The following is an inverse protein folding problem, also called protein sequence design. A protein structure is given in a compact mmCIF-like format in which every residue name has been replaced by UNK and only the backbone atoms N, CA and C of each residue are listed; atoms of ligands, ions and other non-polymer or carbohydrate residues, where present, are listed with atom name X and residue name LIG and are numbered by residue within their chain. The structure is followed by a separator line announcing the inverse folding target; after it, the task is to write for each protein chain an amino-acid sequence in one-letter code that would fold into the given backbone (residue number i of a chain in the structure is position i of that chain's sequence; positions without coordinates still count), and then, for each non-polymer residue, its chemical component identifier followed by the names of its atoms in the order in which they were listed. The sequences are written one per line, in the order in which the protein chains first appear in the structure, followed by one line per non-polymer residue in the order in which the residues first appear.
data_IF_493498821508
#
_entry.id   IF_493498821508
#
_cell.length_a   1.000
_cell.length_b   1.000
_cell.length_c   1.000
_cell.angle_alpha   90.00
_cell.angle_beta   90.00
_cell.angle_gamma   90.00
#
_symmetry.space_group_name_H-M   'P 1'
#
loop_
_entity.id
_entity.type
_entity.pdbx_description
1 polymer ?
#
# COMPACT_ATOMS: atom_id res chain seq x y z
N UNK A 1 11.15 -7.85 -42.41
CA UNK A 1 10.71 -8.00 -41.30
C UNK A 1 11.39 -7.04 -39.97
N UNK A 2 11.10 -5.94 -39.94
CA UNK A 2 11.71 -4.76 -38.95
C UNK A 2 11.02 -5.16 -37.49
N UNK A 3 12.09 -5.29 -36.60
CA UNK A 3 11.39 -4.96 -35.26
C UNK A 3 11.95 -3.86 -34.51
N UNK A 4 10.44 -3.22 -34.93
CA UNK A 4 10.51 -1.50 -34.02
C UNK A 4 10.73 -1.87 -32.48
N UNK A 5 11.78 -1.48 -31.92
CA UNK A 5 11.91 -1.79 -30.44
C UNK A 5 11.43 0.30 -30.40
N UNK A 6 10.59 0.03 -29.71
CA UNK A 6 10.48 1.25 -29.06
C UNK A 6 11.34 1.64 -28.17
N UNK A 7 12.09 2.62 -27.75
CA UNK A 7 12.99 2.72 -27.18
C UNK A 7 12.56 3.41 -25.75
N UNK A 8 12.76 2.89 -24.38
CA UNK A 8 12.66 3.40 -23.46
C UNK A 8 12.68 5.10 -23.06
N UNK A 9 13.44 5.72 -23.62
CA UNK A 9 13.80 7.53 -23.87
C UNK A 9 12.40 7.97 -24.24
N UNK A 10 11.41 7.56 -25.09
CA UNK A 10 10.37 8.15 -25.90
C UNK A 10 9.01 8.66 -24.81
N UNK A 11 9.12 7.98 -23.91
CA UNK A 11 7.60 8.23 -23.75
C UNK A 11 8.01 9.07 -22.05
N UNK A 12 8.75 9.76 -21.60
CA UNK A 12 9.54 11.01 -20.91
C UNK A 12 9.25 12.21 -20.81
N UNK A 13 8.10 12.70 -22.31
CA UNK A 13 8.41 13.90 -22.61
C UNK A 13 7.39 14.64 -22.40
N UNK A 14 6.23 14.57 -21.70
CA UNK A 14 5.00 15.66 -21.56
C UNK A 14 4.96 15.80 -20.08
N UNK A 15 5.41 15.34 -18.80
CA UNK A 15 5.08 15.42 -17.62
C UNK A 15 5.83 16.88 -16.91
N UNK A 16 4.90 17.97 -17.64
CA UNK A 16 5.53 19.58 -16.62
C UNK A 16 5.57 18.81 -14.70
N UNK A 17 6.58 19.19 -14.62
CA UNK A 17 7.11 18.72 -13.25
C UNK A 17 6.30 19.75 -12.66
N UNK A 18 6.00 19.85 -11.64
CA UNK A 18 5.20 20.97 -10.76
C UNK A 18 6.37 21.52 -10.12
N UNK A 19 6.26 22.61 -9.56
CA UNK A 19 7.29 23.40 -8.96
C UNK A 19 7.42 23.10 -7.47
N UNK A 20 8.33 22.57 -7.38
CA UNK A 20 9.22 21.81 -6.11
C UNK A 20 8.80 20.66 -5.72
N UNK A 21 8.54 19.46 -6.82
CA UNK A 21 8.50 17.89 -6.59
C UNK A 21 10.33 17.15 -6.58
N UNK A 22 10.47 16.44 -5.99
CA UNK A 22 11.37 16.08 -5.94
C UNK A 22 12.15 15.71 -7.51
N UNK A 23 13.41 15.90 -7.80
CA UNK A 23 14.33 15.04 -8.70
C UNK A 23 14.61 14.09 -8.58
N UNK A 24 14.67 13.38 -7.21
CA UNK A 24 14.95 12.06 -7.21
C UNK A 24 14.56 11.22 -5.77
N UNK A 25 14.69 9.72 -6.26
CA UNK A 25 14.44 9.07 -4.87
C UNK A 25 15.28 9.07 -3.67
N UNK A 26 16.36 9.43 -3.97
CA UNK A 26 17.91 9.33 -2.70
C UNK A 26 17.25 10.75 -2.11
N UNK A 27 18.09 10.92 -0.50
CA UNK A 27 17.88 11.55 0.09
C UNK A 27 16.45 12.47 0.61
N UNK A 28 14.89 11.86 -0.15
CA UNK A 28 13.98 12.02 0.54
C UNK A 28 12.99 11.45 1.16
N UNK A 29 12.22 12.02 1.84
CA UNK A 29 11.12 11.22 2.31
C UNK A 29 9.60 11.35 1.90
N UNK A 30 9.03 10.26 1.55
CA UNK A 30 7.84 10.43 0.52
C UNK A 30 6.65 9.73 1.80
N UNK A 31 5.43 10.74 1.88
CA UNK A 31 4.08 10.74 1.87
C UNK A 31 2.93 10.18 0.81
N UNK A 32 2.26 8.79 1.10
CA UNK A 32 1.45 9.66 -0.48
C UNK A 32 -0.35 8.71 -0.06
N UNK A 33 -0.78 9.98 0.36
CA UNK A 33 -2.07 10.22 0.60
C UNK A 33 -2.90 9.57 -0.81
N UNK A 34 -4.37 8.63 -0.43
CA UNK A 34 -4.99 8.12 -1.49
C UNK A 34 -6.46 7.88 -0.64
N UNK A 35 -7.44 8.50 -1.45
CA UNK A 35 -8.82 7.91 -0.69
C UNK A 35 -9.41 7.45 -2.19
N UNK A 36 -10.64 7.24 -1.51
CA UNK A 36 -11.41 5.95 -2.55
C UNK A 36 -12.82 7.00 -2.48
N UNK A 37 -13.37 7.03 -3.48
CA UNK A 37 -15.30 7.65 -3.88
C UNK A 37 -15.47 5.76 -4.24
N UNK A 38 -16.49 5.10 -4.02
CA UNK A 38 -17.02 4.24 -4.39
C UNK A 38 -18.72 4.01 -4.09
N UNK A 39 -19.54 3.47 -4.79
CA UNK A 39 -21.28 3.38 -4.26
C UNK A 39 -21.09 2.04 -3.28
N UNK A 40 -20.53 0.79 -3.30
CA UNK A 40 -20.63 -0.20 -2.58
C UNK A 40 -18.97 -0.63 -2.05
N UNK A 41 -18.93 -1.23 -1.27
CA UNK A 41 -17.93 -2.03 -0.32
C UNK A 41 -16.97 -2.87 -1.57
N UNK A 42 -17.75 -3.71 -2.15
CA UNK A 42 -17.27 -4.84 -2.80
C UNK A 42 -17.78 -4.47 -4.49
N UNK A 43 -17.73 -4.11 -5.47
CA UNK A 43 -18.19 -3.79 -6.56
C UNK A 43 -17.40 -5.24 -7.74
N UNK A 44 -18.68 -6.10 -7.37
CA UNK A 44 -17.96 -7.31 -8.11
C UNK A 44 -18.67 -7.00 -9.73
N UNK A 45 -19.66 -6.45 -10.01
CA UNK A 45 -20.00 -5.71 -11.62
C UNK A 45 -20.57 -4.64 -11.51
N UNK A 46 -20.96 -4.51 -12.67
CA UNK A 46 -21.64 -2.74 -12.99
C UNK A 46 -22.89 -2.83 -11.64
N UNK A 47 -23.30 -4.12 -11.89
CA UNK A 47 -24.65 -3.98 -11.50
C UNK A 47 -25.09 -5.60 -10.21
N UNK A 48 -23.76 -6.41 -9.99
CA UNK A 48 -23.67 -7.09 -9.01
C UNK A 48 -22.73 -6.74 -7.98
N UNK A 49 -22.92 -6.20 -7.02
CA UNK A 49 -22.19 -6.27 -5.66
C UNK A 49 -22.51 -6.75 -4.58
N UNK A 50 -20.91 -7.18 -3.63
CA UNK A 50 -21.03 -7.63 -2.43
C UNK A 50 -20.63 -6.90 -1.23
N UNK A 51 -21.11 -6.64 -0.02
CA UNK A 51 -21.14 -5.62 1.04
C UNK A 51 -21.86 -4.86 1.24
N UNK A 52 -21.58 -3.87 1.64
CA UNK A 52 -22.63 -2.77 2.45
C UNK A 52 -22.57 -1.31 1.08
N UNK A 53 -24.00 -0.83 1.11
CA UNK A 53 -23.81 0.21 0.32
C UNK A 53 -23.87 1.44 1.00
N UNK A 54 -22.42 1.96 0.52
CA UNK A 54 -21.90 3.22 1.08
C UNK A 54 -22.38 4.56 0.56
N UNK A 55 -23.38 4.95 -0.38
CA UNK A 55 -23.28 5.87 -0.93
C UNK A 55 -24.30 6.80 0.06
N UNK A 56 -24.38 6.72 1.09
CA UNK A 56 -25.20 7.57 1.93
C UNK A 56 -23.45 8.30 2.71
N UNK A 57 -22.75 7.54 2.94
CA UNK A 57 -21.47 8.24 3.29
C UNK A 57 -20.23 9.04 2.31
N UNK A 58 -20.66 8.65 0.71
CA UNK A 58 -19.74 9.33 -0.01
C UNK A 58 -21.06 10.67 -0.92
N UNK A 59 -20.30 11.43 0.33
CA UNK A 59 -21.10 13.31 -0.30
C UNK A 59 -20.16 14.03 -0.85
N UNK A 60 -20.28 14.90 -1.84
CA UNK A 60 -19.38 15.77 -2.05
C UNK A 60 -18.91 16.79 -0.41
N UNK A 61 -20.03 16.95 0.42
CA UNK A 61 -19.21 17.40 1.43
C UNK A 61 -18.06 16.81 2.63
N UNK A 62 -18.66 16.06 2.94
CA UNK A 62 -17.26 14.18 3.09
C UNK A 62 -15.93 14.15 2.00
N UNK A 63 -16.30 14.31 0.46
CA UNK A 63 -14.72 14.69 -0.05
C UNK A 63 -14.14 15.99 0.07
N UNK A 64 -15.13 17.53 0.40
CA UNK A 64 -14.28 18.30 0.84
C UNK A 64 -13.84 18.95 1.81
N UNK A 65 -14.67 17.84 2.46
CA UNK A 65 -13.96 18.06 4.06
C UNK A 65 -12.88 17.35 4.23
N UNK A 66 -12.25 15.81 3.74
CA UNK A 66 -10.97 15.33 3.72
C UNK A 66 -10.27 16.54 2.62
N UNK A 67 -10.47 16.62 1.80
CA UNK A 67 -9.13 17.49 1.22
C UNK A 67 -8.94 19.15 1.54
N UNK A 68 -9.46 19.47 2.32
CA UNK A 68 -9.41 20.58 3.12
C UNK A 68 -8.45 20.47 4.34
N UNK A 69 -9.15 19.28 4.70
CA UNK A 69 -8.10 18.96 6.19
C UNK A 69 -6.52 18.20 5.68
N UNK A 70 -6.57 17.88 4.27
CA UNK A 70 -5.42 17.57 3.67
C UNK A 70 -4.51 19.10 3.27
N UNK A 71 -4.84 19.80 2.72
CA UNK A 71 -4.73 21.11 2.49
C UNK A 71 -4.15 21.99 3.73
N UNK A 72 -4.87 22.12 4.33
CA UNK A 72 -4.61 22.80 5.74
C UNK A 72 -3.98 21.95 6.65
N UNK A 73 -3.75 20.79 7.09
CA UNK A 73 -2.85 19.69 7.89
C UNK A 73 -1.00 20.24 6.78
N UNK A 74 -1.56 19.83 6.03
CA UNK A 74 0.06 19.68 4.48
C UNK A 74 -0.67 20.61 3.57
N UNK A 75 0.33 21.98 3.78
CA UNK A 75 -0.31 22.81 2.57
C UNK A 75 0.57 22.57 1.35
N UNK A 76 -0.38 22.37 0.13
CA UNK A 76 0.44 21.65 -1.24
C UNK A 76 0.93 20.43 -0.80
N UNK A 77 0.28 19.76 -0.52
CA UNK A 77 0.08 18.43 -0.36
C UNK A 77 -0.72 17.81 -1.68
N UNK A 78 -0.31 16.79 -2.35
CA UNK A 78 -0.31 16.45 -3.53
C UNK A 78 -1.28 14.79 -2.99
N UNK A 79 -2.73 14.29 -3.43
CA UNK A 79 -3.43 12.99 -2.97
C UNK A 79 -3.46 11.91 -4.33
N UNK A 80 -4.10 11.50 -4.16
CA UNK A 80 -4.61 10.26 -4.95
C UNK A 80 -6.03 9.77 -4.71
N UNK A 81 -7.23 10.43 -5.71
CA UNK A 81 -8.37 10.24 -5.93
C UNK A 81 -8.95 8.67 -6.39
N UNK A 82 -9.34 7.57 -6.01
CA UNK A 82 -9.88 6.41 -6.85
C UNK A 82 -11.23 6.61 -6.92
N UNK A 83 -11.62 6.04 -8.10
CA UNK A 83 -13.07 6.17 -8.45
C UNK A 83 -13.32 4.51 -8.72
N UNK A 84 -14.48 3.91 -7.92
CA UNK A 84 -14.64 2.70 -8.16
C UNK A 84 -15.52 3.11 -10.09
N UNK A 85 -15.82 1.54 -10.01
CA UNK A 85 -16.70 1.85 -11.07
C UNK A 85 -17.81 1.92 -11.51
N UNK A 86 -18.94 1.76 -10.45
CA UNK A 86 -19.80 2.23 -10.01
C UNK A 86 -20.02 4.11 -10.30
N UNK A 87 -18.54 4.54 -9.14
CA UNK A 87 -18.68 5.51 -9.14
C UNK A 87 -18.19 6.83 -10.13
N UNK A 88 -17.69 6.56 -11.22
CA UNK A 88 -17.65 6.67 -12.36
C UNK A 88 -18.68 6.99 -13.53
N UNK A 89 -19.78 5.95 -13.23
CA UNK A 89 -20.88 5.59 -14.11
C UNK A 89 -22.33 6.40 -13.54
N UNK A 90 -22.28 6.43 -11.87
CA UNK A 90 -23.53 6.70 -11.28
C UNK A 90 -24.07 8.37 -11.43
N UNK A 91 -25.23 8.19 -12.02
CA UNK A 91 -26.17 9.33 -12.74
C UNK A 91 -26.34 10.42 -10.90
N UNK A 92 -26.99 10.30 -10.27
CA UNK A 92 -26.84 10.33 -8.69
C UNK A 92 -25.97 11.90 -8.54
N UNK A 93 -27.24 12.90 -8.16
CA UNK A 93 -26.76 14.30 -8.22
C UNK A 93 -25.42 14.80 -7.29
N UNK A 94 -24.86 13.63 -6.40
CA UNK A 94 -24.06 13.23 -5.48
C UNK A 94 -22.87 13.19 -6.53
N UNK A 95 -22.54 11.93 -6.66
CA UNK A 95 -21.38 11.13 -7.83
C UNK A 95 -21.19 12.36 -8.64
N UNK A 96 -21.86 12.96 -9.48
CA UNK A 96 -21.36 14.12 -10.15
C UNK A 96 -21.03 15.30 -9.85
N UNK A 97 -21.45 15.76 -8.78
CA UNK A 97 -20.63 16.96 -8.10
C UNK A 97 -19.39 16.46 -7.36
N UNK A 98 -19.14 15.27 -6.68
CA UNK A 98 -18.12 14.66 -6.30
C UNK A 98 -16.78 14.28 -7.63
N UNK A 99 -17.50 13.53 -8.58
CA UNK A 99 -16.68 13.68 -10.23
C UNK A 99 -15.83 15.34 -10.03
N UNK A 100 -16.94 16.01 -10.29
CA UNK A 100 -16.43 17.59 -10.50
C UNK A 100 -15.87 18.10 -9.80
N UNK A 101 -15.77 17.62 -8.37
CA UNK A 101 -14.75 18.39 -7.08
C UNK A 101 -13.47 17.71 -7.56
N UNK A 102 -13.18 16.49 -7.81
CA UNK A 102 -11.72 15.95 -7.84
C UNK A 102 -11.22 16.63 -9.19
N UNK A 103 -11.93 16.80 -10.43
CA UNK A 103 -11.49 17.34 -11.27
C UNK A 103 -10.93 18.74 -11.06
N UNK A 104 -11.53 19.47 -10.25
CA UNK A 104 -11.16 20.90 -9.47
C UNK A 104 -10.16 20.93 -8.69
N UNK A 105 -9.74 19.19 -7.85
CA UNK A 105 -8.80 18.89 -7.46
C UNK A 105 -7.44 18.89 -8.20
N UNK A 106 -7.87 18.28 -8.79
CA UNK A 106 -6.55 17.80 -10.05
C UNK A 106 -6.49 19.23 -10.59
N UNK A 107 -6.50 19.98 -10.88
CA UNK A 107 -6.15 21.69 -11.46
C UNK A 107 -6.08 22.80 -11.06
N UNK A 108 -6.73 22.51 -9.27
CA UNK A 108 -5.84 23.53 -8.06
C UNK A 108 -4.59 22.94 -7.93
N UNK A 109 -4.54 21.46 -7.20
CA UNK A 109 -3.52 20.98 -6.52
C UNK A 109 -2.77 20.35 -7.26
N UNK A 110 -3.37 19.54 -8.22
CA UNK A 110 -2.01 18.77 -8.66
C UNK A 110 -2.88 17.02 -8.43
N UNK A 111 -3.76 17.10 -7.80
CA UNK A 111 -4.25 15.97 -7.18
C UNK A 111 -4.01 15.15 -8.16
N UNK A 112 -3.82 13.42 -8.65
CA UNK A 112 -4.10 11.93 -9.16
C UNK A 112 -5.42 12.02 -9.28
N UNK A 113 -6.37 11.52 -10.26
CA UNK A 113 -7.57 10.88 -10.24
C UNK A 113 -7.21 9.45 -11.25
N UNK A 114 -7.43 8.30 -10.38
CA UNK A 114 -7.55 6.87 -10.90
C UNK A 114 -8.51 6.02 -10.79
N UNK A 115 -8.60 5.09 -10.80
CA UNK A 115 -9.54 4.00 -10.63
C UNK A 115 -9.28 2.60 -9.81
N UNK A 116 -10.04 2.37 -8.73
CA UNK A 116 -9.82 1.37 -8.61
C UNK A 116 -10.99 -0.26 -8.28
N UNK A 117 -10.42 -1.19 -9.27
CA UNK A 117 -11.13 -2.41 -9.37
C UNK A 117 -12.10 -3.09 -8.42
N UNK A 118 -12.99 -3.22 -8.77
CA UNK A 118 -13.60 -4.13 -7.71
C UNK A 118 -14.13 -3.47 -6.06
N UNK A 119 -13.56 -2.19 -5.94
CA UNK A 119 -13.36 -1.80 -4.86
C UNK A 119 -12.29 -2.72 -3.67
N UNK A 120 -11.06 -2.50 -4.04
CA UNK A 120 -10.49 -3.27 -3.38
C UNK A 120 -10.14 -5.05 -3.54
N UNK A 121 -11.32 -6.11 -3.99
CA UNK A 121 -10.75 -7.21 -4.16
C UNK A 121 -11.76 -7.75 -6.10
N UNK A 122 -11.27 -7.12 -6.64
CA UNK A 122 -11.37 -7.71 -8.12
C UNK A 122 -11.10 -8.67 -8.13
N UNK A 123 -10.04 -9.55 -8.45
CA UNK A 123 -9.85 -11.01 -8.39
C UNK A 123 -10.31 -12.03 -7.56
N UNK A 124 -10.92 -11.46 -6.50
CA UNK A 124 -11.58 -12.68 -5.48
C UNK A 124 -12.66 -13.02 -6.17
N UNK A 125 -13.49 -12.03 -7.08
CA UNK A 125 -14.79 -12.03 -7.88
C UNK A 125 -14.98 -11.96 -8.77
N UNK A 126 -14.34 -11.71 -9.72
CA UNK A 126 -14.01 -11.49 -11.17
C UNK A 126 -12.98 -12.29 -11.83
N UNK A 127 -12.63 -12.84 -12.99
CA UNK A 127 -11.86 -13.34 -13.51
C UNK A 127 -11.06 -12.31 -14.37
N UNK A 128 -9.48 -12.98 -14.60
CA UNK A 128 -8.45 -11.92 -14.71
C UNK A 128 -9.02 -10.91 -16.21
N UNK A 129 -9.56 -11.73 -17.20
CA UNK A 129 -10.17 -11.08 -18.75
C UNK A 129 -11.15 -9.74 -18.25
N UNK A 130 -12.07 -10.14 -17.14
CA UNK A 130 -12.97 -8.84 -16.72
C UNK A 130 -12.26 -7.80 -16.35
N UNK A 131 -11.20 -8.20 -15.22
CA UNK A 131 -10.53 -7.07 -14.26
C UNK A 131 -9.74 -6.35 -15.91
N UNK A 132 -9.39 -7.31 -16.69
CA UNK A 132 -8.78 -6.23 -18.09
C UNK A 132 -9.42 -5.41 -18.79
N UNK A 133 -10.56 -5.50 -19.32
CA UNK A 133 -11.86 -5.02 -19.52
C UNK A 133 -12.03 -4.03 -18.86
N UNK A 134 -12.24 -4.04 -16.88
CA UNK A 134 -12.78 -3.00 -16.33
C UNK A 134 -11.83 -2.00 -16.10
N UNK A 135 -10.39 -2.71 -16.16
CA UNK A 135 -9.26 -1.63 -16.17
C UNK A 135 -8.79 -0.73 -17.61
N UNK A 136 -9.65 -1.02 -18.40
CA UNK A 136 -9.08 -0.88 -20.06
C UNK A 136 -9.90 0.54 -19.94
N UNK A 137 -11.48 0.26 -19.89
CA UNK A 137 -12.59 0.91 -20.21
C UNK A 137 -12.97 2.31 -18.80
N UNK A 138 -12.43 1.57 -17.61
CA UNK A 138 -12.59 2.71 -16.26
C UNK A 138 -11.30 3.66 -16.50
N UNK A 139 -10.18 3.61 -17.07
CA UNK A 139 -8.80 4.35 -17.37
C UNK A 139 -9.20 5.34 -18.45
N UNK A 140 -9.89 5.04 -19.58
CA UNK A 140 -10.46 5.50 -20.73
C UNK A 140 -11.44 6.29 -20.23
N UNK A 141 -12.53 6.09 -19.12
CA UNK A 141 -13.36 7.10 -18.84
C UNK A 141 -12.94 8.19 -17.89
N UNK A 142 -11.69 8.08 -16.81
CA UNK A 142 -10.92 9.01 -16.08
C UNK A 142 -10.55 9.76 -16.96
N UNK A 143 -9.95 9.42 -17.99
CA UNK A 143 -9.13 9.97 -19.24
C UNK A 143 -10.13 11.21 -19.51
N UNK A 144 -11.39 10.64 -20.23
CA UNK A 144 -12.31 11.38 -20.77
C UNK A 144 -12.79 12.50 -19.58
N UNK A 145 -13.17 12.52 -18.31
CA UNK A 145 -13.56 12.66 -17.20
C UNK A 145 -12.51 14.25 -16.94
N UNK A 146 -11.11 13.94 -16.93
CA UNK A 146 -10.68 15.17 -16.93
C UNK A 146 -9.83 15.95 -17.61
N UNK A 147 -10.24 14.94 -18.90
CA UNK A 147 -10.01 16.15 -20.06
C UNK A 147 -8.58 16.75 -20.29
N UNK A 148 -8.23 17.30 -21.22
CA UNK A 148 -7.08 17.58 -22.09
C UNK A 148 -5.37 16.39 -22.26
N UNK A 149 -6.26 15.68 -22.42
CA UNK A 149 -5.29 14.62 -22.60
C UNK A 149 -4.42 13.59 -21.26
N UNK A 150 -4.80 14.10 -20.22
CA UNK A 150 -5.39 13.42 -19.25
C UNK A 150 -4.77 11.59 -19.19
N UNK A 151 -3.75 11.12 -18.76
CA UNK A 151 -3.69 9.69 -18.35
C UNK A 151 -3.23 9.25 -16.85
N UNK A 152 -3.63 8.47 -16.10
CA UNK A 152 -3.34 7.88 -14.87
C UNK A 152 -1.81 7.56 -14.93
N UNK A 153 -1.67 8.01 -14.00
CA UNK A 153 0.00 7.21 -13.87
C UNK A 153 -0.26 6.27 -12.86
N UNK A 154 -1.44 6.33 -12.30
CA UNK A 154 -1.41 4.58 -10.86
C UNK A 154 -2.56 3.91 -11.36
N UNK A 155 -2.70 3.05 -10.92
CA UNK A 155 -4.16 2.57 -9.81
C UNK A 155 -4.25 1.79 -8.47
N UNK A 156 -5.45 2.05 -7.92
CA UNK A 156 -5.39 2.11 -6.67
C UNK A 156 -5.94 0.49 -6.62
N UNK A 157 -5.80 -0.64 -5.76
CA UNK A 157 -6.40 -1.96 -6.02
C UNK A 157 -6.45 -2.91 -5.06
N UNK A 158 -5.85 -2.31 -3.90
CA UNK A 158 -5.63 -3.45 -3.11
C UNK A 158 -4.68 -4.43 -3.12
N UNK A 159 -5.58 -5.29 -3.60
CA UNK A 159 -4.67 -6.50 -4.64
C UNK A 159 -4.93 -6.68 -6.07
N UNK A 160 -4.16 -6.76 -7.15
CA UNK A 160 -4.52 -7.03 -8.53
C UNK A 160 -3.26 -8.42 -8.68
N UNK A 161 -4.12 -9.02 -9.38
CA UNK A 161 -3.51 -10.34 -9.73
C UNK A 161 -2.13 -10.09 -10.77
N UNK A 162 -1.19 -10.72 -11.12
CA UNK A 162 0.31 -11.06 -11.66
C UNK A 162 -0.41 -10.80 -13.07
N UNK A 163 -1.28 -11.34 -13.96
CA UNK A 163 -1.42 -11.28 -14.94
C UNK A 163 -1.96 -9.67 -15.11
N UNK A 164 -3.27 -9.42 -14.39
CA UNK A 164 -3.54 -8.15 -14.55
C UNK A 164 -2.70 -6.59 -14.20
N UNK A 165 -1.49 -7.01 -13.40
CA UNK A 165 -0.25 -6.20 -13.20
C UNK A 165 0.42 -6.23 -14.61
N UNK A 166 0.38 -6.93 -15.30
CA UNK A 166 1.04 -6.77 -16.87
C UNK A 166 0.55 -6.21 -17.84
N UNK A 167 -1.15 -6.52 -17.81
CA UNK A 167 -1.74 -5.90 -18.60
C UNK A 167 -1.81 -4.10 -18.55
N UNK A 168 -1.75 -3.71 -17.07
CA UNK A 168 -1.78 -2.53 -17.27
C UNK A 168 -0.39 -1.96 -17.60
N UNK A 169 0.60 -2.81 -17.87
CA UNK A 169 2.45 -2.18 -18.10
C UNK A 169 1.92 -2.37 -19.65
N UNK A 170 1.74 -3.39 -20.20
CA UNK A 170 1.80 -3.83 -21.16
C UNK A 170 0.73 -3.31 -22.61
N UNK A 171 -0.79 -3.00 -22.01
CA UNK A 171 -1.31 -2.65 -22.51
C UNK A 171 -1.76 -1.21 -22.40
N UNK A 172 -1.60 -0.87 -21.49
CA UNK A 172 -1.91 0.21 -20.88
C UNK A 172 -1.46 1.52 -20.68
N UNK A 173 -0.28 1.63 -21.13
CA UNK A 173 0.95 1.90 -19.99
C UNK A 173 1.11 2.49 -19.12
N UNK A 174 0.11 1.96 -18.14
CA UNK A 174 0.34 2.52 -16.96
C UNK A 174 1.10 1.46 -15.97
N UNK A 175 2.06 1.87 -15.35
CA UNK A 175 3.37 1.37 -14.89
C UNK A 175 3.54 1.48 -13.25
N UNK A 176 2.62 1.45 -12.69
CA UNK A 176 2.18 1.93 -11.12
C UNK A 176 1.18 1.33 -10.26
N UNK A 177 0.58 0.46 -9.43
CA UNK A 177 0.01 -0.01 -9.02
C UNK A 177 -0.45 -0.12 -7.29
N UNK A 178 -1.20 0.55 -6.85
CA UNK A 178 -1.25 0.09 -5.30
C UNK A 178 -1.86 -1.49 -5.45
N UNK A 179 -1.03 -2.54 -5.32
CA UNK A 179 -1.46 -3.57 -6.28
C UNK A 179 -1.12 -5.04 -4.71
N UNK A 180 -0.87 -4.67 -3.47
CA UNK A 180 -0.89 -5.10 -2.34
C UNK A 180 -1.09 -4.69 -1.11
N UNK A 181 -1.42 -5.15 -0.12
CA UNK A 181 -1.39 -4.41 1.31
C UNK A 181 -0.78 -5.31 2.16
N UNK A 182 0.23 -4.90 2.74
CA UNK A 182 1.12 -5.52 3.52
C UNK A 182 0.32 -6.14 4.70
N UNK A 183 -0.37 -4.70 5.16
CA UNK A 183 -0.86 -4.71 6.23
C UNK A 183 -2.12 -5.82 6.24
N UNK A 184 -2.39 -6.84 5.27
CA UNK A 184 -3.02 -7.79 5.02
C UNK A 184 -2.81 -9.28 5.96
N UNK A 185 -1.67 -9.17 6.44
CA UNK A 185 -1.09 -9.74 7.44
C UNK A 185 -2.28 -10.28 8.54
N UNK A 186 -2.52 -9.35 9.22
CA UNK A 186 -3.71 -9.10 10.37
C UNK A 186 -5.32 -8.80 9.19
N UNK A 187 -5.75 -8.96 8.72
CA UNK A 187 -7.33 -8.72 8.23
C UNK A 187 -7.28 -9.20 6.47
N UNK A 188 -8.74 -9.40 6.11
CA UNK A 188 -8.91 -9.34 5.23
C UNK A 188 -8.63 -11.27 4.67
N UNK A 189 -8.84 -11.97 5.30
CA UNK A 189 -8.44 -13.09 5.27
C UNK A 189 -6.98 -13.81 4.99
N UNK A 190 -6.02 -12.67 4.85
CA UNK A 190 -4.29 -12.39 4.28
C UNK A 190 -4.63 -12.81 3.21
N UNK A 191 -5.28 -12.10 2.56
CA UNK A 191 -5.40 -12.55 1.21
C UNK A 191 -3.68 -11.61 0.25
N UNK A 192 -3.82 -10.37 0.79
CA UNK A 192 -2.11 -9.38 0.25
C UNK A 192 -0.66 -10.01 1.07
N UNK A 193 -1.06 -11.17 2.18
CA UNK A 193 -0.32 -10.93 2.98
C UNK A 193 1.14 -11.70 2.17
N UNK A 194 2.24 -11.22 2.44
CA UNK A 194 3.63 -12.37 1.89
C UNK A 194 4.64 -10.95 0.78
N UNK A 195 3.48 -9.91 1.13
CA UNK A 195 4.42 -8.87 0.24
C UNK A 195 5.38 -8.12 0.55
N UNK A 196 6.07 -7.07 0.27
CA UNK A 196 7.04 -6.20 0.85
C UNK A 196 6.22 -5.04 0.90
N UNK A 197 6.29 -4.41 2.60
CA UNK A 197 5.88 -2.92 2.55
C UNK A 197 6.46 -1.96 1.80
N UNK A 198 7.71 -2.14 1.19
CA UNK A 198 8.29 -1.00 0.28
C UNK A 198 7.61 -1.16 -1.04
N UNK A 199 8.30 -0.43 -2.26
CA UNK A 199 7.95 -0.39 -3.70
C UNK A 199 9.05 -1.62 -4.34
N UNK A 200 7.88 -2.62 -4.80
CA UNK A 200 9.20 -3.68 -5.84
C UNK A 200 8.27 -4.14 -7.29
N UNK A 201 9.13 -4.80 -8.13
CA UNK A 201 8.45 -4.86 -9.63
C UNK A 201 7.51 -6.61 -9.32
N UNK A 202 6.21 -6.62 -9.47
CA UNK A 202 5.99 -8.26 -9.37
C UNK A 202 6.20 -9.06 -9.79
N UNK A 203 6.42 -10.51 -9.47
CA UNK A 203 6.67 -12.00 -10.32
C UNK A 203 5.75 -12.45 -10.99
N UNK A 204 5.66 -12.77 -12.54
CA UNK A 204 4.73 -13.64 -13.20
C UNK A 204 4.29 -14.19 -12.44
N UNK A 205 4.36 -14.95 -11.38
CA UNK A 205 3.86 -16.30 -10.54
C UNK A 205 2.55 -15.57 -9.23
N UNK A 206 3.17 -14.47 -9.00
CA UNK A 206 2.10 -14.36 -7.94
C UNK A 206 2.73 -12.78 -7.86
N UNK A 207 1.21 -11.83 -7.39
CA UNK A 207 1.70 -10.56 -7.05
C UNK A 207 2.38 -10.14 -5.83
N UNK A 208 2.28 -11.28 -4.72
CA UNK A 208 3.17 -10.81 -3.86
C UNK A 208 4.50 -10.43 -3.60
N UNK A 209 5.14 -11.47 -5.04
CA UNK A 209 6.48 -12.01 -4.47
C UNK A 209 7.50 -10.81 -5.89
N UNK A 210 8.40 -10.34 -5.12
CA UNK A 210 9.09 -9.94 -5.97
C UNK A 210 9.87 -10.64 -7.32
N UNK A 211 10.07 -9.77 -8.86
CA UNK A 211 10.41 -10.66 -9.49
C UNK A 211 11.74 -11.05 -9.26
N UNK A 212 12.62 -12.53 -9.70
CA UNK A 212 13.31 -13.05 -9.79
C UNK A 212 14.64 -12.65 -10.69
N UNK A 213 14.23 -12.23 -11.82
CA UNK A 213 14.80 -11.96 -12.82
C UNK A 213 13.95 -11.61 -14.33
N UNK A 214 14.09 -11.54 -14.90
CA UNK A 214 13.93 -10.92 -16.75
C UNK A 214 12.78 -11.16 -16.91
N UNK A 215 12.81 -12.66 -16.92
CA UNK A 215 11.76 -13.56 -17.73
C UNK A 215 10.52 -13.69 -16.27
N UNK A 216 10.73 -13.22 -15.29
CA UNK A 216 9.60 -12.95 -14.28
C UNK A 216 9.26 -11.74 -14.13
N UNK A 217 10.06 -10.94 -14.81
CA UNK A 217 9.63 -9.18 -13.86
C UNK A 217 8.59 -8.99 -14.92
N UNK A 218 7.66 -7.88 -14.23
CA UNK A 218 5.97 -7.19 -14.67
C UNK A 218 6.72 -5.57 -14.39
N UNK A 219 7.12 -4.99 -15.44
CA UNK A 219 7.49 -3.64 -15.45
C UNK A 219 6.30 -2.55 -14.90
N UNK A 220 5.65 -3.14 -13.70
CA UNK A 220 4.65 -2.44 -12.86
C UNK A 220 5.15 -2.45 -11.58
N UNK A 221 5.56 -1.27 -10.87
CA UNK A 221 5.83 -1.06 -9.77
C UNK A 221 4.52 -1.61 -8.49
N UNK A 222 4.89 -2.39 -7.75
CA UNK A 222 3.72 -2.93 -6.75
C UNK A 222 4.04 -1.85 -5.32
N UNK A 223 2.74 -0.98 -4.97
CA UNK A 223 3.10 -0.55 -4.45
C UNK A 223 2.06 -0.65 -2.75
N UNK A 224 2.66 -0.61 -1.26
CA UNK A 224 1.91 -1.10 -0.39
C UNK A 224 0.77 -0.04 0.04
N UNK A 225 -0.35 -0.29 0.11
CA UNK A 225 -1.94 0.53 0.74
C UNK A 225 -1.40 0.86 2.07
N UNK A 226 -0.97 0.35 3.10
CA UNK A 226 -1.25 1.23 4.61
C UNK A 226 0.11 1.20 5.26
N UNK A 227 1.04 2.13 5.67
CA UNK A 227 2.32 1.80 6.64
C UNK A 227 1.42 1.43 7.76
N UNK A 228 1.59 0.09 8.66
CA UNK A 228 1.09 -0.23 9.87
C UNK A 228 2.36 -0.30 11.37
N UNK A 229 1.83 0.10 12.18
CA UNK A 229 2.65 -0.73 13.35
C UNK A 229 2.21 -2.00 13.52
N UNK A 230 3.31 -3.14 13.22
CA UNK A 230 3.33 -4.49 13.03
C UNK A 230 3.23 -5.23 14.19
N UNK A 231 3.73 -4.22 15.54
CA UNK A 231 3.36 -4.88 16.78
C UNK A 231 2.25 -5.21 17.53
N UNK A 232 1.63 -4.04 17.39
CA UNK A 232 0.12 -3.78 17.22
C UNK A 232 -1.01 -4.68 16.30
N UNK A 233 -0.64 -4.95 15.37
CA UNK A 233 -1.40 -6.02 13.61
C UNK A 233 -1.50 -7.35 14.63
N UNK A 234 -0.01 -7.53 14.69
CA UNK A 234 0.44 -8.52 15.22
C UNK A 234 -0.22 -8.95 16.39
N UNK A 235 -0.44 -8.53 17.49
CA UNK A 235 -1.28 -9.01 19.02
C UNK A 235 -2.79 -8.75 18.48
N UNK A 236 -2.96 -8.15 17.85
CA UNK A 236 -4.54 -7.69 17.24
C UNK A 236 -5.28 -9.19 16.55
N UNK A 237 -3.82 -9.52 15.34
CA UNK A 237 -4.49 -10.44 14.80
C UNK A 237 -4.61 -12.02 14.87
N UNK A 238 -3.65 -12.27 16.04
CA UNK A 238 -3.72 -13.39 16.90
C UNK A 238 -4.74 -13.46 18.16
N UNK A 239 -5.00 -12.43 18.53
CA UNK A 239 -6.44 -11.98 19.85
C UNK A 239 -8.18 -12.24 18.85
N UNK A 240 -7.77 -12.10 17.21
CA UNK A 240 -8.65 -11.86 16.56
C UNK A 240 -8.81 -12.96 15.37
N UNK A 241 -7.82 -14.02 15.52
CA UNK A 241 -7.82 -14.53 14.48
C UNK A 241 -7.43 -14.03 12.84
N UNK A 242 -6.92 -13.13 12.69
CA UNK A 242 -6.08 -12.58 11.76
C UNK A 242 -7.40 -11.99 11.03
N UNK A 243 -8.10 -11.14 11.76
CA UNK A 243 -9.42 -10.66 11.44
C UNK A 243 -9.53 -9.21 11.75
N UNK A 244 -8.48 -8.59 12.31
CA UNK A 244 -8.46 -7.41 13.28
C UNK A 244 -7.78 -5.74 12.21
N UNK A 245 -8.28 -4.77 12.35
CA UNK A 245 -7.92 -3.61 11.85
C UNK A 245 -6.59 -2.74 12.87
N UNK A 246 -6.58 -3.46 13.92
CA UNK A 246 -5.56 -2.56 15.04
C UNK A 246 -4.31 -2.61 14.45
N UNK A 247 -3.53 -1.25 14.53
CA UNK A 247 -2.30 -0.83 14.40
C UNK A 247 -2.03 -0.73 12.45
N UNK A 248 -3.30 -1.19 11.90
CA UNK A 248 -3.09 -0.95 10.38
C UNK A 248 -3.30 0.36 9.50
N UNK A 249 -4.41 0.60 10.04
CA UNK A 249 -5.05 1.68 9.49
C UNK A 249 -5.22 2.89 10.59
N UNK A 250 -4.81 4.34 10.18
CA UNK A 250 -4.47 5.18 11.27
C UNK A 250 -6.12 5.73 11.82
N UNK A 251 -7.47 5.52 10.67
CA UNK A 251 -8.24 5.92 11.15
C UNK A 251 -9.30 4.93 12.19
N UNK A 252 -9.05 3.41 12.08
CA UNK A 252 -9.07 2.99 13.25
C UNK A 252 -8.49 2.85 14.51
N UNK A 253 -6.57 3.23 14.44
CA UNK A 253 -6.06 3.51 15.25
C UNK A 253 -6.82 4.55 16.07
N UNK A 254 -6.88 5.68 15.43
CA UNK A 254 -7.20 6.75 16.20
C UNK A 254 -8.68 6.75 16.89
N UNK A 255 -9.69 6.29 16.08
CA UNK A 255 -10.74 5.41 17.09
C UNK A 255 -11.07 4.78 18.37
N UNK A 256 -9.43 3.91 18.06
CA UNK A 256 -9.63 3.15 19.26
C UNK A 256 -9.29 3.37 20.25
N UNK A 257 -8.09 4.46 20.38
CA UNK A 257 -7.32 5.47 21.32
C UNK A 257 -7.88 6.73 21.64
N UNK A 258 -8.08 7.29 20.87
CA UNK A 258 -8.97 8.79 20.94
C UNK A 258 -7.70 9.57 20.10
N UNK A 259 -7.76 10.97 19.85
CA UNK A 259 -6.76 11.58 19.64
C UNK A 259 -5.74 11.54 19.38
N UNK A 260 -5.21 12.33 20.61
CA UNK A 260 -3.97 12.42 21.49
C UNK A 260 -2.99 10.96 21.29
N UNK A 261 -3.29 9.93 21.88
CA UNK A 261 -2.79 8.58 21.57
C UNK A 261 -2.90 8.19 20.40
N UNK A 262 -3.60 7.90 19.46
CA UNK A 262 -4.02 7.65 18.19
C UNK A 262 -2.98 7.90 17.25
N UNK A 263 -2.93 9.57 17.41
CA UNK A 263 -2.16 10.32 16.81
C UNK A 263 -0.69 10.25 17.05
N UNK A 264 -0.18 10.22 18.07
CA UNK A 264 1.15 9.22 18.67
C UNK A 264 1.73 8.02 18.39
N UNK A 265 0.76 7.14 18.28
CA UNK A 265 1.02 6.21 17.18
C UNK A 265 0.96 6.01 16.23
N UNK A 266 0.24 7.04 15.42
CA UNK A 266 0.50 7.03 13.93
C UNK A 266 1.93 7.77 13.61
N UNK A 267 2.28 9.02 14.07
CA UNK A 267 3.41 9.59 14.04
C UNK A 267 4.67 8.86 14.55
N UNK A 268 4.96 7.59 15.36
CA UNK A 268 5.82 6.95 15.89
C UNK A 268 6.05 5.33 14.27
N UNK A 269 4.81 5.30 14.37
CA UNK A 269 4.72 4.16 13.05
C UNK A 269 5.26 5.02 11.71
N UNK A 270 5.30 6.01 11.31
CA UNK A 270 5.85 7.21 10.10
C UNK A 270 7.25 7.16 10.72
N UNK A 271 7.90 7.37 12.38
CA UNK A 271 8.65 7.24 12.21
C UNK A 271 9.54 6.27 11.73
N UNK A 272 9.24 5.11 12.01
CA UNK A 272 9.83 3.75 11.58
C UNK A 272 10.85 3.88 10.65
N UNK A 273 9.66 4.48 9.60
CA UNK A 273 10.08 4.66 8.45
C UNK A 273 10.88 6.14 8.25
N UNK A 274 10.62 7.30 8.27
CA UNK A 274 11.09 8.23 8.22
C UNK A 274 12.53 8.65 8.86
N UNK A 275 12.95 8.24 10.00
CA UNK A 275 13.85 7.63 10.55
C UNK A 275 14.77 6.64 10.43
N UNK A 276 14.66 5.56 11.11
CA UNK A 276 15.22 4.28 10.94
C UNK A 276 15.37 3.88 9.27
N UNK A 277 14.31 3.86 8.70
CA UNK A 277 14.37 3.26 7.58
C UNK A 277 14.78 4.33 6.52
N UNK A 278 14.95 5.68 6.18
CA UNK A 278 15.63 6.62 5.78
C UNK A 278 17.02 6.26 5.95
N UNK A 279 17.55 6.38 7.36
CA UNK A 279 18.44 6.21 7.52
C UNK A 279 19.05 4.75 6.58
N UNK A 280 18.66 4.07 6.23
CA UNK A 280 18.69 2.55 5.79
C UNK A 280 18.87 2.43 4.87
N UNK A 281 17.55 3.16 4.04
CA UNK A 281 17.58 3.03 2.52
C UNK A 281 18.10 3.96 2.16
N UNK A 282 18.46 5.08 2.05
CA UNK A 282 18.56 6.31 1.72
C UNK A 282 17.32 7.23 1.23
N UNK A 283 16.40 6.34 1.00
CA UNK A 283 14.85 7.05 1.16
C UNK A 283 13.67 6.47 2.23
N UNK A 284 12.73 7.27 2.49
CA UNK A 284 11.69 6.75 3.31
C UNK A 284 10.39 7.04 2.22
N UNK A 285 9.64 6.13 2.40
CA UNK A 285 8.17 5.99 2.04
C UNK A 285 7.17 5.31 2.97
N UNK A 286 6.18 6.12 3.38
CA UNK A 286 4.90 5.98 4.03
C UNK A 286 3.37 6.04 3.20
N UNK A 287 2.73 5.53 3.68
CA UNK A 287 1.64 5.63 2.51
C UNK A 287 0.28 5.22 3.42
N UNK A 288 -0.73 5.85 3.07
CA UNK A 288 -2.13 5.44 3.78
C UNK A 288 -3.16 5.70 2.67
N UNK A 289 -4.22 5.22 3.06
CA UNK A 289 -5.69 4.95 2.36
C UNK A 289 -6.49 5.35 3.35
N UNK A 290 -7.48 6.79 3.19
CA UNK A 290 -8.70 6.47 3.88
C UNK A 290 -9.68 6.60 3.13
N UNK A 291 -10.62 6.16 3.66
CA UNK A 291 -11.86 5.92 3.02
C UNK A 291 -13.05 7.19 3.43
N UNK A 292 -13.54 7.72 2.91
CA UNK A 292 -14.59 8.71 3.30
C UNK A 292 -15.79 8.20 3.85
N UNK A 293 -16.35 7.00 3.47
CA UNK A 293 -17.06 6.43 4.26
C UNK A 293 -16.68 6.05 5.71
N UNK A 294 -15.45 5.55 5.43
CA UNK A 294 -15.32 5.40 7.01
C UNK A 294 -15.46 6.48 8.52
N UNK A 295 -14.47 7.65 7.47
CA UNK A 295 -15.06 9.00 8.51
C UNK A 295 -16.37 9.34 8.63
N UNK A 296 -17.41 9.24 7.70
CA UNK A 296 -18.69 9.45 7.97
C UNK A 296 -19.25 8.23 8.82
N UNK A 297 -18.78 7.25 9.03
CA UNK A 297 -19.48 5.92 9.93
C UNK A 297 -19.01 6.20 11.08
N UNK A 298 -17.68 6.52 11.76
CA UNK A 298 -17.22 6.78 13.02
C UNK A 298 -17.75 7.88 13.65
N UNK A 299 -18.15 8.85 12.79
CA UNK A 299 -18.57 10.34 12.97
C UNK A 299 -19.77 9.79 13.21
N UNK A 300 -20.80 9.33 12.67
CA UNK A 300 -22.40 9.28 13.48
C UNK A 300 -22.15 7.97 14.84
N UNK A 301 -21.17 7.08 14.81
CA UNK A 301 -21.04 5.96 15.93
C UNK A 301 -21.03 6.69 17.05
N UNK A 302 -20.18 7.60 16.97
CA UNK A 302 -19.38 8.06 18.31
C UNK A 302 -18.93 9.86 18.39
N UNK A 303 -19.17 10.36 17.46
CA UNK A 303 -19.54 12.02 17.14
C UNK A 303 -17.66 13.03 16.88
N UNK A 304 -16.96 11.78 16.26
CA UNK A 304 -15.81 11.76 16.23
C UNK A 304 -15.37 12.88 15.22
N UNK A 305 -14.17 13.50 15.06
CA UNK A 305 -14.00 14.22 14.51
C UNK A 305 -12.30 14.18 13.82
N UNK A 306 -12.93 13.07 12.51
CA UNK A 306 -11.88 12.38 11.71
C UNK A 306 -11.34 13.10 10.77
N UNK A 307 -11.85 14.45 10.68
CA UNK A 307 -10.88 14.99 9.09
C UNK A 307 -10.15 16.27 10.17
N UNK A 308 -10.14 16.75 11.44
CA UNK A 308 -9.68 17.06 12.58
C UNK A 308 -8.16 16.25 13.20
N UNK A 309 -8.63 14.91 13.07
CA UNK A 309 -7.39 13.75 13.39
C UNK A 309 -6.72 13.67 12.11
N UNK A 310 -7.05 13.67 11.21
CA UNK A 310 -6.37 13.76 9.89
C UNK A 310 -5.54 15.14 9.00
N UNK A 311 -6.07 15.72 9.76
CA UNK A 311 -5.36 17.49 9.40
C UNK A 311 -4.01 17.95 10.90
N UNK A 312 -4.55 17.20 12.13
CA UNK A 312 -3.58 16.99 12.58
C UNK A 312 -2.50 16.06 12.83
N UNK A 313 -2.43 14.71 12.33
CA UNK A 313 -1.62 13.88 11.83
C UNK A 313 -0.67 14.31 10.55
N UNK A 314 -1.06 14.92 9.20
CA UNK A 314 -0.46 15.85 8.21
C UNK A 314 0.37 16.85 8.62
N UNK A 315 -0.12 17.62 9.63
CA UNK A 315 0.41 19.06 10.14
C UNK A 315 2.17 17.85 11.41
N UNK A 316 1.67 17.03 12.20
CA UNK A 316 2.35 16.57 12.57
C UNK A 316 3.76 15.54 12.49
N UNK A 317 3.49 15.39 10.71
CA UNK A 317 4.16 14.46 9.93
C UNK A 317 5.21 15.79 9.83
N UNK A 318 4.97 17.26 9.18
CA UNK A 318 5.40 18.10 8.36
C UNK A 318 6.09 18.54 9.47
N UNK A 319 5.77 19.01 10.60
CA UNK A 319 6.76 19.43 11.82
C UNK A 319 7.54 18.41 11.97
N UNK A 320 7.37 17.56 12.41
CA UNK A 320 8.55 16.65 12.42
C UNK A 320 9.33 15.98 11.53
N UNK A 321 9.27 16.44 10.40
CA UNK A 321 9.73 15.77 8.92
C UNK A 321 9.47 17.02 7.98
N UNK A 322 10.26 18.06 8.29
CA UNK A 322 9.71 19.21 7.29
C UNK A 322 10.24 19.11 5.94
N UNK A 323 11.59 18.39 5.25
CA UNK A 323 11.73 17.92 4.01
C UNK A 323 11.12 16.92 3.56
N UNK A 324 10.16 16.41 3.96
CA UNK A 324 9.26 15.20 3.86
C UNK A 324 8.33 16.02 2.48
N UNK A 325 8.04 15.16 1.99
CA UNK A 325 6.72 15.64 0.64
C UNK A 325 5.50 14.51 0.56
N UNK A 326 4.81 15.67 -0.01
CA UNK A 326 3.34 14.63 -0.14
C UNK A 326 3.00 14.46 -1.41
N UNK A 327 3.45 13.84 -2.21
CA UNK A 327 3.21 13.07 -3.74
C UNK A 327 2.02 12.67 -4.16
N UNK A 328 1.00 12.59 -5.41
CA UNK A 328 0.36 11.16 -5.41
C UNK A 328 1.10 10.41 -5.88
N UNK A 329 0.40 9.21 -6.03
CA UNK A 329 1.07 7.75 -5.46
C UNK A 329 1.46 7.34 -7.21
N UNK A 330 1.06 7.52 -8.40
CA UNK A 330 1.90 7.53 -9.53
C UNK A 330 3.49 8.31 -9.72
N UNK A 331 3.46 9.82 -9.55
CA UNK A 331 4.37 10.16 -9.41
C UNK A 331 5.47 9.14 -8.05
N UNK A 332 5.35 9.20 -7.06
CA UNK A 332 6.48 7.96 -6.27
C UNK A 332 6.61 6.88 -7.28
N UNK A 333 5.83 6.01 -7.60
CA UNK A 333 5.91 5.24 -7.95
C UNK A 333 6.73 5.24 -9.50
N UNK A 334 6.44 6.45 -10.22
CA UNK A 334 7.21 6.83 -11.18
C UNK A 334 9.01 7.25 -11.14
N UNK A 335 8.91 7.73 -9.80
CA UNK A 335 10.63 8.48 -9.01
C UNK A 335 10.98 7.10 -8.94
N UNK A 336 10.40 6.08 -8.40
CA UNK A 336 11.10 4.59 -7.81
C UNK A 336 11.46 4.05 -9.28
N UNK A 337 10.26 3.93 -10.07
CA UNK A 337 11.02 2.74 -10.88
C UNK A 337 12.23 3.53 -11.72
N UNK A 338 12.27 4.86 -11.72
CA UNK A 338 13.63 5.50 -12.28
C UNK A 338 14.54 4.92 -11.88
N UNK A 339 14.69 4.92 -10.37
CA UNK A 339 15.94 4.70 -9.75
C UNK A 339 16.52 3.90 -9.48
N UNK A 340 14.88 2.41 -9.71
CA UNK A 340 15.33 1.13 -9.99
C UNK A 340 14.52 0.36 -11.21
N UNK A 341 15.77 -0.16 -11.49
CA UNK A 341 15.56 -1.09 -12.91
C UNK A 341 14.89 -2.08 -12.75
N UNK A 342 15.38 -2.69 -11.74
CA UNK A 342 14.41 -4.22 -11.31
C UNK A 342 14.99 -4.46 -9.84
N UNK A 343 14.47 -5.78 -9.19
CA UNK A 343 14.64 -5.82 -7.88
C UNK A 343 16.19 -6.46 -7.38
N UNK A 344 17.16 -6.75 -7.98
CA UNK A 344 18.23 -6.55 -7.95
C UNK A 344 18.90 -6.32 -6.66
N UNK A 345 18.66 -4.81 -6.62
CA UNK A 345 19.27 -4.55 -5.57
C UNK A 345 18.14 -3.53 -4.37
N UNK A 346 17.37 -4.46 -4.36
CA UNK A 346 16.38 -4.27 -3.28
C UNK A 346 16.96 -4.82 -1.69
N UNK A 347 17.17 -3.66 -1.09
CA UNK A 347 17.80 -4.15 0.59
C UNK A 347 17.07 -3.49 0.90
N UNK A 348 15.76 -3.34 1.46
CA UNK A 348 15.12 -2.70 2.79
C UNK A 348 15.22 -3.07 3.93
N UNK A 349 15.11 -2.08 5.40
CA UNK A 349 15.55 -1.85 6.20
C UNK A 349 14.66 -1.22 7.07
N UNK A 350 14.14 -1.39 8.08
CA UNK A 350 13.81 -0.94 9.18
C UNK A 350 13.53 -1.41 10.51
N UNK A 351 13.68 -0.42 11.23
CA UNK A 351 13.40 -0.68 12.75
C UNK A 351 11.87 -0.43 13.40
N UNK A 352 11.23 -1.11 13.91
CA UNK A 352 9.89 -1.08 14.68
C UNK A 352 9.81 -1.43 15.88
N UNK A 353 9.70 -0.16 16.78
CA UNK A 353 9.62 -0.35 18.35
C UNK A 353 8.16 0.15 18.94
N UNK A 354 8.31 -0.85 19.99
CA UNK A 354 6.56 -0.60 20.51
C UNK A 354 6.59 0.26 21.04
N UNK A 355 5.39 1.33 20.66
CA UNK A 355 5.19 2.78 21.42
C UNK A 355 4.05 2.74 22.57
N UNK A 356 3.87 1.45 23.23
CA UNK A 356 3.08 0.97 24.48
C UNK A 356 1.66 1.41 23.82
N UNK A 357 1.29 1.61 23.32
CA UNK A 357 -0.27 1.96 22.60
C UNK A 357 -1.18 0.79 21.78
N UNK A 358 -1.75 0.14 22.22
CA UNK A 358 -2.39 -0.55 20.66
C UNK A 358 -2.24 -1.51 20.99
N UNK A 359 -1.62 -1.92 22.06
CA UNK A 359 -0.85 -3.87 22.03
C UNK A 359 0.42 -3.17 20.99
N UNK A 360 0.81 -2.71 20.69
CA UNK A 360 2.29 -1.85 20.78
C UNK A 360 3.25 -2.53 21.94
N UNK A 361 3.68 -3.45 22.58
CA UNK A 361 4.57 -3.48 23.26
C UNK A 361 5.63 -2.89 23.53
N UNK A 362 6.07 -1.80 24.47
CA UNK A 362 7.55 -0.98 25.01
C UNK A 362 8.50 -1.34 24.86
N UNK A 363 8.16 -2.82 25.44
CA UNK A 363 9.51 -3.80 25.67
C UNK A 363 9.45 -4.82 24.26
N UNK A 364 9.21 -4.69 23.53
CA UNK A 364 9.38 -5.44 21.93
C UNK A 364 9.93 -4.56 20.96
N UNK A 365 10.68 -4.83 20.02
CA UNK A 365 11.22 -4.20 18.56
C UNK A 365 11.43 -5.44 17.61
N UNK A 366 10.86 -5.35 16.59
CA UNK A 366 10.92 -6.11 15.53
C UNK A 366 12.05 -5.11 14.76
N UNK A 367 13.17 -5.95 13.98
CA UNK A 367 13.97 -6.11 12.68
C UNK A 367 13.35 -6.05 11.44
N UNK A 368 13.27 -5.41 10.68
CA UNK A 368 13.00 -5.88 9.31
C UNK A 368 13.83 -6.00 8.00
N UNK A 369 14.21 -6.79 7.36
CA UNK A 369 14.77 -7.36 6.21
C UNK A 369 14.40 -7.70 4.73
N UNK A 370 14.08 -6.90 3.83
CA UNK A 370 13.21 -7.27 2.83
C UNK A 370 14.10 -6.80 1.41
N UNK A 371 14.18 -8.25 0.62
CA UNK A 371 14.88 -7.68 -0.38
C UNK A 371 14.12 -8.73 -1.61
N UNK A 372 14.67 -9.14 -2.72
CA UNK A 372 14.07 -9.57 -3.81
C UNK A 372 14.19 -11.46 -3.73
N UNK A 373 15.04 -11.69 -2.37
CA UNK A 373 15.28 -13.17 -1.79
C UNK A 373 13.87 -13.78 -0.85
N UNK A 374 14.00 -12.94 -0.10
CA UNK A 374 13.00 -13.05 0.92
C UNK A 374 12.52 -11.62 1.80
N UNK A 375 11.50 -11.59 2.91
CA UNK A 375 11.11 -11.04 4.02
C UNK A 375 11.45 -11.89 5.14
N UNK A 376 11.88 -11.13 5.68
CA UNK A 376 12.53 -11.65 7.58
C UNK A 376 11.97 -10.60 8.53
N UNK A 377 12.08 -10.76 9.37
CA UNK A 377 11.18 -10.37 10.80
C UNK A 377 11.68 -10.96 11.95
N UNK A 378 12.76 -10.02 12.81
CA UNK A 378 13.33 -10.65 13.86
C UNK A 378 12.94 -9.65 15.29
N UNK A 379 12.49 -10.67 16.21
CA UNK A 379 11.71 -9.82 17.28
C UNK A 379 12.79 -9.70 18.22
N UNK A 380 12.59 -8.83 19.21
CA UNK A 380 13.60 -8.50 20.42
C UNK A 380 12.47 -8.17 21.00
N UNK A 381 12.44 -8.78 22.50
CA UNK A 381 11.63 -8.71 23.98
C UNK A 381 12.84 -8.98 25.06
N UNK A 382 12.42 -7.36 25.58
CA UNK A 382 13.45 -7.48 26.21
C UNK A 382 12.51 -8.00 27.90
N UNK A 383 12.04 -7.91 27.95
CA UNK A 383 10.71 -8.65 29.22
C UNK A 383 11.33 -9.95 29.62
N UNK A 384 11.47 -10.67 28.40
CA UNK A 384 11.60 -12.06 27.98
C UNK A 384 13.45 -12.16 28.41
N UNK A 385 14.11 -11.59 28.27
CA UNK A 385 15.25 -11.97 28.21
C UNK A 385 15.88 -13.05 27.10
N UNK A 386 15.02 -13.52 26.83
CA UNK A 386 15.34 -14.57 25.42
C UNK A 386 16.09 -13.99 24.37
N UNK A 387 16.48 -14.74 23.72
CA UNK A 387 16.97 -14.55 22.09
C UNK A 387 16.47 -13.79 21.20
N UNK A 388 16.62 -13.23 20.12
CA UNK A 388 16.07 -12.48 19.30
C UNK A 388 15.60 -14.05 18.44
N UNK A 389 13.79 -13.78 17.96
CA UNK A 389 13.59 -15.18 17.50
C UNK A 389 12.79 -14.51 16.14
N UNK A 390 12.47 -14.96 14.97
CA UNK A 390 12.24 -15.20 14.15
C UNK A 390 10.74 -15.18 13.81
N UNK A 391 9.90 -13.84 13.47
CA UNK A 391 8.41 -13.68 13.53
C UNK A 391 8.07 -14.10 11.95
N UNK A 392 8.65 -13.87 11.17
CA UNK A 392 8.17 -13.80 9.40
C UNK A 392 9.63 -14.48 9.10
N UNK A 393 9.49 -14.97 7.72
CA UNK A 393 10.49 -15.54 6.75
C UNK A 393 9.60 -16.39 5.73
N UNK A 394 8.79 -15.13 5.04
CA UNK A 394 9.16 -15.67 3.37
C UNK A 394 9.70 -15.33 2.84
N UNK A 395 9.93 -16.55 1.82
CA UNK A 395 11.04 -16.84 1.31
C UNK A 395 10.58 -16.97 -0.50
N UNK A 396 10.73 -15.66 -1.30
CA UNK A 396 10.77 -15.31 -2.82
C UNK A 396 11.27 -16.09 -3.74
N UNK A 397 12.19 -16.97 -3.61
CA UNK A 397 13.33 -17.87 -4.37
C UNK A 397 12.60 -19.18 -4.44
N UNK A 398 11.37 -19.47 -3.54
CA UNK A 398 10.59 -20.81 -4.12
C UNK A 398 9.31 -20.33 -5.52
N UNK A 399 9.22 -21.46 -5.85
CA UNK A 399 7.90 -21.71 -6.89
C UNK A 399 6.55 -21.48 -6.33
N UNK A 400 5.82 -20.56 -6.53
CA UNK A 400 4.41 -20.21 -5.64
C UNK A 400 3.61 -19.34 -6.89
N UNK A 401 2.45 -19.82 -7.48
CA UNK A 401 1.53 -19.49 -8.41
C UNK A 401 -0.03 -18.96 -7.58
N UNK A 402 -0.30 -17.79 -7.87
CA UNK A 402 -1.93 -17.29 -7.69
C UNK A 402 -2.67 -18.43 -7.90
N UNK A 403 -3.81 -18.23 -7.25
CA UNK A 403 -5.38 -19.28 -7.50
C UNK A 403 -5.94 -18.47 -9.24
N UNK A 404 -5.83 -19.37 -9.58
CA UNK A 404 -6.65 -19.54 -11.07
C UNK A 404 -8.33 -19.60 -11.17
N UNK A 405 -9.25 -19.78 -9.61
CA UNK A 405 -10.35 -19.76 -9.05
C UNK A 405 -10.58 -18.56 -8.84
N UNK A 406 -12.12 -18.24 -8.96
CA UNK A 406 -12.46 -17.24 -7.78
C UNK A 406 -12.78 -17.52 -6.62
N UNK A 407 -11.71 -17.53 -5.71
CA UNK A 407 -11.03 -17.69 -4.27
C UNK A 407 -10.86 -16.38 -3.28
N UNK A 408 -11.17 -16.41 -2.08
CA UNK A 408 -10.09 -15.72 -1.31
C UNK A 408 -8.96 -16.39 -0.43
N UNK A 409 -8.37 -16.82 -1.28
CA UNK A 409 -7.27 -17.60 -0.39
C UNK A 409 -5.90 -16.85 -1.32
N UNK A 410 -5.32 -15.67 -1.04
CA UNK A 410 -4.41 -15.02 -1.96
C UNK A 410 -2.96 -14.94 -1.33
N UNK A 411 -2.73 -15.41 -0.14
CA UNK A 411 -1.51 -15.45 0.97
C UNK A 411 -0.87 -16.01 0.22
N UNK A 412 0.58 -15.38 -0.31
CA UNK A 412 1.68 -15.91 -0.25
C UNK A 412 2.74 -16.38 0.73
N UNK A 413 2.29 -16.33 1.51
CA UNK A 413 2.86 -17.17 3.15
C UNK A 413 2.36 -18.26 3.60
N UNK A 414 1.08 -18.75 2.96
CA UNK A 414 -0.16 -19.70 2.98
C UNK A 414 0.28 -20.75 2.59
N UNK A 415 1.34 -20.34 0.75
CA UNK A 415 1.41 -21.18 0.26
C UNK A 415 2.65 -21.81 0.22
N UNK A 416 3.76 -20.44 0.75
CA UNK A 416 5.03 -21.51 0.72
C UNK A 416 5.13 -21.78 1.87
N UNK A 417 4.71 -21.41 3.02
CA UNK A 417 5.02 -22.23 4.71
C UNK A 417 3.65 -23.24 4.55
N UNK A 418 4.11 -24.19 3.76
CA UNK A 418 3.34 -25.45 3.22
C UNK A 418 3.23 -26.44 4.81
N UNK A 419 3.77 -25.83 5.88
CA UNK A 419 3.51 -27.36 7.04
C UNK A 419 2.39 -26.36 7.78
N UNK A 420 1.96 -25.54 7.41
CA UNK A 420 0.78 -24.79 7.95
C UNK A 420 1.36 -23.90 9.46
N UNK A 421 2.58 -23.91 9.63
CA UNK A 421 2.85 -22.93 10.78
C UNK A 421 3.76 -22.26 10.30
N UNK A 422 3.64 -20.98 10.65
CA UNK A 422 4.41 -19.56 10.87
C UNK A 422 4.97 -19.08 11.77
N UNK A 423 6.07 -18.63 11.38
CA UNK A 423 6.73 -18.12 12.39
C UNK A 423 5.95 -17.36 12.93
N UNK A 424 5.62 -16.63 12.63
CA UNK A 424 4.78 -15.36 13.60
C UNK A 424 4.11 -16.39 14.35
N UNK A 425 3.58 -17.46 14.08
CA UNK A 425 2.35 -18.39 15.23
C UNK A 425 3.29 -18.68 15.94
N UNK A 426 4.66 -19.25 15.81
CA UNK A 426 5.77 -20.43 16.29
C UNK A 426 6.87 -19.60 16.13
N UNK A 427 6.93 -18.47 16.72
CA UNK A 427 8.53 -17.77 16.94
C UNK A 427 9.92 -18.98 17.02
N UNK A 428 10.47 -18.73 16.58
CA UNK A 428 11.99 -19.57 16.19
C UNK A 428 13.54 -18.70 16.24
N UNK A 429 14.33 -19.43 17.04
CA UNK A 429 15.53 -18.81 16.86
C UNK A 429 16.51 -19.11 15.79
N UNK A 430 16.84 -17.94 15.23
CA UNK A 430 17.69 -17.94 13.67
C UNK A 430 18.43 -18.89 13.45
N UNK A 431 19.43 -19.29 14.70
CA UNK A 431 20.33 -20.34 14.63
C UNK A 431 19.20 -21.92 14.44
N UNK A 432 17.92 -21.98 14.76
CA UNK A 432 17.52 -23.15 14.79
C UNK A 432 16.54 -22.85 13.17
N UNK A 433 16.56 -22.19 11.69
CA UNK A 433 16.22 -22.80 10.55
C UNK A 433 17.61 -23.54 10.23
N UNK A 434 16.59 -23.82 9.41
CA UNK A 434 17.40 -24.90 8.50
C UNK A 434 18.47 -24.16 7.93
N UNK A 435 19.46 -25.14 7.35
CA UNK A 435 21.20 -24.54 6.78
C UNK A 435 20.67 -24.38 5.89
N UNK A 436 19.87 -24.30 4.36
CA UNK A 436 20.02 -24.00 3.53
C UNK A 436 18.91 -22.51 3.51
N UNK A 437 17.94 -21.95 4.67
CA UNK A 437 17.61 -21.07 5.24
C UNK A 437 18.47 -19.88 6.23
N UNK A 438 19.14 -20.49 6.25
CA UNK A 438 20.53 -20.06 7.29
C UNK A 438 21.51 -19.41 5.76
N UNK A 439 21.84 -20.10 5.28
CA UNK A 439 22.48 -19.61 4.00
C UNK A 439 22.39 -18.49 2.91
N UNK A 440 20.48 -18.68 2.68
CA UNK A 440 19.81 -17.65 2.07
C UNK A 440 20.44 -16.20 3.03
N UNK A 441 20.13 -16.21 4.47
CA UNK A 441 20.09 -14.97 5.20
C UNK A 441 21.12 -14.51 4.75
N UNK A 442 21.93 -15.35 5.48
CA UNK A 442 23.35 -15.00 5.43
C UNK A 442 24.36 -14.60 4.29
N UNK A 443 23.68 -14.98 3.28
CA UNK A 443 24.09 -14.16 1.79
C UNK A 443 23.72 -12.61 1.56
N UNK A 444 22.39 -12.42 2.29
CA UNK A 444 21.91 -10.72 2.09
C UNK A 444 22.59 -9.99 3.43
N UNK A 445 22.37 -11.00 4.23
CA UNK A 445 22.27 -9.90 5.68
C UNK A 445 23.69 -11.03 6.36
N UNK A 446 24.69 -11.07 6.02
CA UNK A 446 26.01 -11.38 7.32
C UNK A 446 25.91 -11.20 8.65
N UNK A 447 25.84 -9.71 9.27
CA UNK A 447 25.78 -9.36 9.93
C UNK A 447 25.32 -9.99 11.55
N UNK A 448 23.47 -10.71 11.04
CA UNK A 448 23.17 -11.91 11.77
C UNK A 448 23.97 -12.91 12.48
N UNK A 449 25.11 -13.04 11.61
CA UNK A 449 25.31 -14.70 11.91
C UNK A 449 27.13 -14.26 12.15
N UNK A 450 27.74 -12.63 12.85
CA UNK A 450 28.60 -12.48 12.71
C UNK A 450 28.74 -12.57 14.67
N UNK A 451 29.53 -13.21 15.41
CA UNK A 451 29.71 -13.19 16.53
C UNK A 451 29.74 -12.00 17.82
#
# INVERSE_FOLDING_TARGET
MMKNGVSRRSFLASAAAWPGAPQGLLGNRFFTFNSVIRVNQIEVTRTKNVGADEAAEHTPENVAAMREAVESGWPGARMTWALSWRALEDARPNYRRMREQVVGYHKKFGDEITFIPGAYFANAYNSREQVNRDLHEALEKVSALVGGGYRPRSVVAGFLAADNLRFLAEREGVHVCQGNIWSQYAVDNQDGDGSISYPYYPSREHFCKPAQGRGDFIDCVNLDGWTMDFLAARRAGFAQKFNSRMGVGPIETIYAHGSEKGLRQMLETTAAHFDDGFARNGFAWVTDIWEVCLLEQFRRKKGWTGMESLRQWLQGIRERWPKAVCVTQGEFGLLWRRHFADNAKLDYRFVQRGTGIGGSDENQEIRWFMNRDFRLALLRDWKSGGPEMVIDFTRYDLKAEEPRTLVRTWSLMNRLNQKGVRPQDQPVELRKLTVEEQALIRRRVPELFAR
#
